data_IF_401619299944
#
_entry.id   IF_401619299944
#
_cell.length_a   1.000
_cell.length_b   1.000
_cell.length_c   1.000
_cell.angle_alpha   90.00
_cell.angle_beta   90.00
_cell.angle_gamma   90.00
#
_symmetry.space_group_name_H-M   'P 1'
#
loop_
_entity.id
_entity.type
_entity.pdbx_description
1 polymer ?
#
# COMPACT_ATOMS: atom_id res chain seq x y z
N UNK A 1 18.71 5.42 -5.33
CA UNK A 1 17.45 5.98 -4.91
C UNK A 1 16.02 5.22 -4.12
N UNK A 2 15.73 5.20 -3.16
CA UNK A 2 14.76 4.94 -2.19
C UNK A 2 13.62 4.83 -3.07
N UNK A 3 12.64 3.72 -3.49
CA UNK A 3 11.64 4.07 -4.33
C UNK A 3 10.72 4.93 -3.71
N UNK A 4 9.09 5.11 -3.83
CA UNK A 4 8.35 5.79 -3.20
C UNK A 4 7.70 4.93 -1.90
N UNK A 5 7.78 3.88 -2.39
CA UNK A 5 7.15 2.17 -0.89
C UNK A 5 7.91 1.99 -0.14
N UNK A 6 9.35 2.27 -0.20
CA UNK A 6 10.54 1.80 0.65
C UNK A 6 10.40 2.30 2.15
N UNK A 7 9.56 2.93 2.14
CA UNK A 7 9.94 3.38 3.83
C UNK A 7 8.69 2.88 4.55
N UNK A 8 7.65 2.35 3.72
CA UNK A 8 6.28 1.83 4.06
C UNK A 8 7.07 0.18 4.49
N UNK A 9 7.49 -0.17 3.52
CA UNK A 9 8.52 -1.56 3.19
C UNK A 9 9.46 -1.67 5.00
N UNK A 10 10.02 -1.16 4.85
CA UNK A 10 10.98 -0.58 5.82
C UNK A 10 10.71 -0.89 7.02
N UNK A 11 9.17 0.00 7.42
CA UNK A 11 8.87 -0.04 8.61
C UNK A 11 7.68 -1.57 8.89
N UNK A 12 7.15 -2.02 8.07
CA UNK A 12 6.76 -3.68 7.89
C UNK A 12 7.54 -3.96 8.00
N UNK A 13 8.84 -4.36 7.53
CA UNK A 13 9.57 -5.58 7.78
C UNK A 13 10.40 -5.41 8.84
N UNK A 14 10.78 -4.19 9.64
CA UNK A 14 11.42 -3.79 10.71
C UNK A 14 10.41 -4.40 12.34
N UNK A 15 9.19 -4.28 12.04
CA UNK A 15 7.91 -4.84 13.11
C UNK A 15 7.88 -5.90 12.65
N UNK A 16 7.86 -6.91 11.55
CA UNK A 16 7.62 -8.44 11.66
C UNK A 16 8.89 -8.90 12.15
N UNK A 17 10.48 -8.76 12.13
CA UNK A 17 11.04 -8.80 12.56
C UNK A 17 11.33 -8.63 14.08
N UNK A 18 10.94 -7.35 14.67
CA UNK A 18 10.53 -7.02 15.84
C UNK A 18 9.81 -8.42 16.45
N UNK A 19 8.72 -8.73 16.37
CA UNK A 19 7.57 -9.92 16.55
C UNK A 19 8.29 -10.83 16.17
N UNK A 20 8.86 -11.32 15.63
CA UNK A 20 9.87 -12.47 15.64
C UNK A 20 10.52 -12.65 17.01
N UNK A 21 11.94 -11.30 17.29
CA UNK A 21 12.33 -11.71 18.41
C UNK A 21 10.92 -11.47 20.07
N UNK A 22 10.06 -10.93 19.68
CA UNK A 22 9.17 -11.23 20.85
C UNK A 22 8.80 -12.57 20.98
N UNK A 23 8.59 -13.14 19.71
CA UNK A 23 8.00 -14.53 20.23
C UNK A 23 9.04 -15.73 20.54
N UNK A 24 10.13 -15.54 19.91
CA UNK A 24 11.84 -16.31 20.41
C UNK A 24 12.16 -16.25 21.85
N UNK A 25 11.74 -14.62 22.23
CA UNK A 25 12.04 -14.78 23.80
C UNK A 25 10.68 -15.12 24.69
N UNK A 26 9.30 -15.08 24.49
CA UNK A 26 8.99 -16.04 24.96
C UNK A 26 9.10 -17.23 25.16
N UNK A 27 9.41 -18.33 24.35
CA UNK A 27 9.61 -19.30 24.72
C UNK A 27 11.23 -20.11 24.89
N UNK A 28 11.91 -19.05 25.56
CA UNK A 28 13.34 -19.43 25.77
C UNK A 28 13.42 -19.65 27.00
N UNK A 29 13.45 -21.16 27.72
CA UNK A 29 13.71 -21.11 29.19
C UNK A 29 14.77 -20.51 29.94
N UNK A 30 15.98 -19.83 29.11
CA UNK A 30 16.93 -18.99 30.12
C UNK A 30 16.55 -17.68 30.30
N UNK A 31 15.83 -17.14 29.75
CA UNK A 31 15.43 -15.37 29.61
C UNK A 31 14.92 -15.49 31.13
N UNK A 32 14.78 -14.59 31.78
CA UNK A 32 14.00 -14.08 33.12
C UNK A 32 13.17 -13.05 32.10
N UNK A 33 12.09 -13.78 31.92
CA UNK A 33 10.92 -13.29 31.06
C UNK A 33 10.51 -11.92 31.53
N UNK A 34 10.86 -11.84 33.14
CA UNK A 34 10.10 -10.37 33.80
C UNK A 34 11.04 -9.10 33.59
N UNK A 35 12.27 -9.12 33.35
CA UNK A 35 12.86 -8.42 32.75
C UNK A 35 12.16 -7.75 31.37
N UNK A 36 12.90 -8.15 29.76
CA UNK A 36 12.27 -7.98 28.49
C UNK A 36 10.40 -7.85 28.72
N UNK A 37 9.37 -8.42 29.28
CA UNK A 37 8.18 -7.67 28.87
C UNK A 37 7.82 -7.33 30.24
N UNK A 38 8.91 -6.64 31.14
CA UNK A 38 8.13 -5.77 32.11
C UNK A 38 7.55 -4.31 31.73
N UNK A 39 5.92 -4.23 31.89
CA UNK A 39 5.40 -2.71 31.54
C UNK A 39 4.86 -3.42 30.00
N UNK A 40 4.92 -4.53 29.39
CA UNK A 40 4.53 -4.53 27.98
C UNK A 40 3.10 -5.35 28.40
N UNK A 41 2.41 -5.74 27.22
CA UNK A 41 1.28 -6.78 27.40
C UNK A 41 1.50 -7.64 27.38
N UNK A 42 2.41 -8.57 26.87
CA UNK A 42 3.64 -9.47 27.59
C UNK A 42 4.16 -10.11 28.46
N UNK A 43 3.58 -8.81 29.46
CA UNK A 43 3.91 -9.32 31.08
C UNK A 43 3.01 -10.43 31.75
N UNK A 44 3.76 -11.56 32.27
CA UNK A 44 2.86 -12.29 32.91
C UNK A 44 1.87 -13.28 31.68
N UNK A 45 2.07 -13.54 31.08
CA UNK A 45 1.13 -14.47 29.85
C UNK A 45 2.45 -15.39 29.66
N UNK A 46 1.89 -16.37 29.86
CA UNK A 46 2.08 -17.63 29.05
C UNK A 46 2.70 -18.05 27.62
N UNK A 47 3.45 -18.64 27.27
CA UNK A 47 4.07 -19.24 25.70
C UNK A 47 3.20 -18.95 25.14
N UNK A 48 1.58 -19.79 25.04
CA UNK A 48 0.56 -19.92 24.29
C UNK A 48 -0.12 -18.75 23.95
N UNK A 49 -0.32 -17.69 24.91
CA UNK A 49 -1.07 -16.59 24.87
C UNK A 49 -0.39 -15.24 24.27
N UNK A 50 1.45 -15.78 25.04
CA UNK A 50 2.27 -14.38 23.94
C UNK A 50 2.27 -14.93 22.15
N UNK A 51 2.21 -15.98 21.56
CA UNK A 51 2.03 -16.76 20.35
C UNK A 51 0.77 -16.13 19.94
N UNK A 52 -0.63 -16.20 20.59
CA UNK A 52 -1.53 -15.69 20.15
C UNK A 52 -1.61 -14.31 19.70
N UNK A 53 -1.06 -13.25 20.85
CA UNK A 53 -0.75 -11.88 20.47
C UNK A 53 0.25 -11.92 19.44
N UNK A 54 1.09 -12.13 19.43
CA UNK A 54 1.96 -12.29 18.30
C UNK A 54 1.23 -12.26 16.90
N UNK A 55 0.70 -13.26 16.67
CA UNK A 55 -0.05 -13.86 15.31
C UNK A 55 -1.08 -12.85 15.30
N UNK A 56 -1.87 -12.45 16.22
CA UNK A 56 -2.71 -11.70 16.06
C UNK A 56 -2.28 -10.24 15.27
N UNK A 57 -1.02 -9.73 15.88
CA UNK A 57 -0.61 -8.51 15.52
C UNK A 57 -0.29 -8.65 14.24
N UNK A 58 0.88 -9.49 13.82
CA UNK A 58 1.19 -9.75 12.47
C UNK A 58 0.20 -9.94 11.88
N UNK A 59 -0.84 -10.70 11.98
CA UNK A 59 -1.97 -10.74 10.61
C UNK A 59 -2.47 -8.84 10.58
N UNK A 60 -2.82 -8.51 11.38
CA UNK A 60 -2.84 -7.09 11.15
C UNK A 60 -1.97 -6.08 10.86
N UNK A 61 -0.82 -5.90 11.13
CA UNK A 61 0.01 -5.46 10.51
C UNK A 61 0.24 -5.83 8.97
N UNK A 62 0.47 -7.10 8.37
CA UNK A 62 0.35 -7.13 7.15
C UNK A 62 -0.55 -6.78 6.30
N UNK A 63 -2.04 -6.47 6.96
CA UNK A 63 -3.16 -6.09 6.20
C UNK A 63 -3.10 -4.43 6.03
N UNK A 64 -3.06 -3.90 7.47
CA UNK A 64 -2.23 -2.51 7.63
C UNK A 64 -1.21 -1.71 6.51
N UNK A 65 -0.35 -2.93 6.26
CA UNK A 65 0.96 -2.61 5.12
C UNK A 65 0.24 -2.44 3.76
N UNK A 66 -0.71 -3.68 3.33
CA UNK A 66 -1.14 -3.62 1.87
C UNK A 66 -1.74 -2.27 2.27
N UNK A 67 -2.94 -1.81 2.90
CA UNK A 67 -3.50 -0.33 2.58
C UNK A 67 -2.81 0.80 2.74
N UNK A 68 -1.50 0.74 3.46
CA UNK A 68 -0.74 2.03 3.13
C UNK A 68 0.10 1.75 2.11
N UNK A 69 0.75 0.97 1.66
CA UNK A 69 1.07 0.19 0.48
C UNK A 69 0.46 1.26 -1.19
N UNK A 70 -1.03 0.24 -0.83
CA UNK A 70 -1.91 1.11 -1.78
C UNK A 70 -2.31 2.45 -2.18
N UNK A 71 -2.08 3.00 -0.66
CA UNK A 71 -2.78 4.42 -0.34
C UNK A 71 -1.42 5.40 -0.69
N UNK A 72 -0.12 4.76 -0.96
CA UNK A 72 1.10 5.84 -1.71
C UNK A 72 1.05 5.32 -2.95
N UNK A 73 0.92 4.78 -3.72
CA UNK A 73 0.52 4.17 -5.41
C UNK A 73 -0.68 5.04 -5.51
N UNK A 74 -1.75 5.15 -5.31
CA UNK A 74 -2.99 5.69 -5.17
C UNK A 74 -2.79 6.99 -5.75
N UNK A 75 -1.44 8.07 -4.09
CA UNK A 75 -1.46 9.00 -4.39
C UNK A 75 -0.58 9.74 -5.79
N UNK A 76 0.62 8.44 -5.56
CA UNK A 76 1.88 8.75 -6.83
C UNK A 76 0.93 8.79 -8.17
N UNK A 77 -0.07 7.64 -8.69
CA UNK A 77 -0.43 7.98 -10.08
C UNK A 77 -1.61 9.46 -10.26
N UNK A 78 -2.26 9.91 -8.88
CA UNK A 78 -2.55 11.32 -9.22
C UNK A 78 -1.93 12.00 -9.68
N UNK A 79 -0.92 12.08 -8.58
CA UNK A 79 0.08 12.95 -8.71
C UNK A 79 0.71 13.24 -9.91
N UNK A 80 1.06 11.98 -10.52
CA UNK A 80 1.38 12.08 -12.00
C UNK A 80 0.21 12.33 -12.92
N UNK A 81 -0.36 12.41 -12.92
CA UNK A 81 -2.20 12.20 -13.59
C UNK A 81 -1.90 14.29 -13.94
N UNK A 82 -2.08 14.66 -12.60
CA UNK A 82 -1.75 16.07 -12.28
C UNK A 82 -0.75 16.85 -13.19
N UNK A 83 0.46 15.97 -13.35
CA UNK A 83 1.56 16.54 -13.76
C UNK A 83 1.25 16.45 -15.31
N UNK A 84 0.85 15.56 -15.86
CA UNK A 84 0.04 15.57 -17.11
C UNK A 84 -0.82 16.45 -17.98
N UNK A 85 -1.96 16.88 -16.77
CA UNK A 85 -2.60 18.00 -17.11
C UNK A 85 -1.88 19.09 -17.78
N UNK A 86 -0.83 19.73 -16.84
CA UNK A 86 0.10 21.05 -17.64
C UNK A 86 0.23 20.87 -18.72
N UNK A 87 0.20 19.35 -19.48
CA UNK A 87 0.55 19.32 -21.54
C UNK A 87 -0.90 19.84 -21.93
N UNK A 88 -1.92 19.93 -21.19
CA UNK A 88 -2.88 20.53 -21.47
C UNK A 88 -3.36 21.53 -21.92
N UNK A 89 -3.18 22.66 -20.72
CA UNK A 89 -2.82 23.93 -20.48
C UNK A 89 -1.35 24.58 -21.28
N UNK A 90 -0.82 23.90 -22.03
CA UNK A 90 0.56 24.50 -22.21
C UNK A 90 0.59 23.89 -24.30
N UNK A 91 0.08 23.27 -24.51
CA UNK A 91 -0.31 22.73 -25.26
C UNK A 91 -2.02 22.70 -26.28
N UNK A 92 -2.94 22.18 -25.52
CA UNK A 92 -4.17 22.43 -26.55
C UNK A 92 -4.69 23.92 -26.74
N UNK A 93 -4.37 24.22 -28.04
CA UNK A 93 -4.72 25.71 -28.42
C UNK A 93 -5.99 26.30 -28.85
N UNK A 94 -7.00 25.15 -29.18
CA UNK A 94 -7.97 25.64 -29.80
C UNK A 94 -9.41 25.54 -28.83
N UNK A 95 -10.36 25.54 -28.80
CA UNK A 95 -10.53 26.82 -29.38
C UNK A 95 -9.38 28.53 -29.28
N UNK A 96 -9.46 28.34 -27.78
CA UNK A 96 -7.94 29.52 -27.73
C UNK A 96 -7.17 28.74 -26.56
N UNK A 97 -6.28 29.77 -25.92
CA UNK A 97 -5.39 29.69 -24.38
C UNK A 97 -5.69 28.99 -23.33
N UNK A 98 -7.19 29.95 -23.55
CA UNK A 98 -7.90 29.82 -21.96
C UNK A 98 -9.02 28.34 -21.95
N UNK A 99 -8.53 28.00 -23.10
CA UNK A 99 -9.87 26.71 -23.05
C UNK A 99 -8.91 25.84 -23.11
N UNK A 100 -7.51 25.23 -22.90
CA UNK A 100 -6.30 24.50 -22.68
C UNK A 100 -6.35 24.85 -21.57
N UNK A 101 -6.27 26.07 -20.61
CA UNK A 101 -5.65 25.67 -18.83
C UNK A 101 -7.20 25.50 -18.46
N UNK A 102 -8.70 25.67 -18.62
CA UNK A 102 -9.38 25.04 -18.22
C UNK A 102 -9.76 23.64 -18.46
N UNK A 103 -9.12 23.29 -19.83
CA UNK A 103 -9.47 21.93 -19.85
C UNK A 103 -8.24 21.01 -18.86
N UNK A 104 -7.10 21.79 -18.68
CA UNK A 104 -6.22 21.25 -17.88
C UNK A 104 -6.90 21.09 -16.21
N UNK A 105 -7.51 22.45 -15.65
CA UNK A 105 -8.17 22.50 -14.28
C UNK A 105 -9.58 21.45 -14.42
N UNK A 106 -10.37 20.99 -15.16
CA UNK A 106 -11.25 19.77 -15.64
C UNK A 106 -10.66 18.73 -14.94
N UNK A 107 -9.34 18.28 -16.15
CA UNK A 107 -8.54 16.91 -15.79
C UNK A 107 -8.20 16.86 -14.35
N UNK A 108 -7.28 18.16 -13.88
CA UNK A 108 -6.59 18.15 -12.71
C UNK A 108 -7.79 17.19 -11.33
N UNK A 109 -9.12 18.22 -11.55
CA UNK A 109 -10.11 18.18 -10.10
C UNK A 109 -10.75 16.56 -10.72
N UNK A 110 -11.02 16.08 -12.16
CA UNK A 110 -11.09 15.12 -12.11
C UNK A 110 -10.49 13.39 -11.85
N UNK A 111 -8.96 13.95 -12.18
CA UNK A 111 -8.01 13.28 -11.69
C UNK A 111 -7.76 12.52 -9.85
N UNK A 112 -7.82 14.03 -9.67
CA UNK A 112 -7.96 13.80 -7.64
C UNK A 112 -9.64 13.09 -7.29
N UNK A 113 -10.34 13.08 -8.26
CA UNK A 113 -11.79 11.82 -7.89
C UNK A 113 -11.89 10.86 -8.76
N UNK A 114 -10.83 10.43 -9.37
CA UNK A 114 -10.89 9.03 -10.33
C UNK A 114 -10.83 8.17 -9.09
N UNK A 115 -11.76 7.18 -9.78
CA UNK A 115 -11.74 5.61 -9.17
C UNK A 115 -10.40 4.74 -9.84
N UNK A 116 -9.65 4.24 -9.36
CA UNK A 116 -8.71 3.58 -9.63
C UNK A 116 -8.93 2.01 -10.47
N UNK A 117 -9.98 2.22 -10.70
CA UNK A 117 -10.47 0.65 -11.61
C UNK A 117 -10.51 1.71 -12.83
N UNK A 118 -10.44 3.02 -12.96
CA UNK A 118 -10.37 4.22 -14.18
C UNK A 118 -8.97 4.34 -14.52
N UNK A 119 -8.27 4.73 -13.71
CA UNK A 119 -7.10 5.11 -13.97
C UNK A 119 -5.93 4.11 -14.45
N UNK A 120 -6.06 3.01 -13.73
CA UNK A 120 -5.21 1.76 -13.99
C UNK A 120 -5.03 1.44 -14.90
N UNK A 121 -5.94 1.33 -15.19
CA UNK A 121 -5.88 1.10 -17.26
C UNK A 121 -5.50 2.10 -18.23
N UNK A 122 -6.00 3.48 -18.13
CA UNK A 122 -4.48 4.29 -18.94
C UNK A 122 -3.41 4.00 -18.81
N UNK A 123 -2.55 3.26 -18.24
CA UNK A 123 -1.08 3.18 -18.05
C UNK A 123 -1.32 1.45 -18.76
N UNK A 124 -1.92 0.73 -19.34
CA UNK A 124 -1.79 -0.62 -19.51
C UNK A 124 -1.14 -0.59 -20.65
N UNK A 125 -0.48 -0.06 -21.46
CA UNK A 125 0.29 -0.03 -22.23
C UNK A 125 1.94 -0.22 -21.58
N UNK A 126 2.25 0.48 -20.40
CA UNK A 126 3.26 0.50 -19.78
C UNK A 126 3.25 -0.39 -18.76
N UNK A 127 2.66 -0.33 -18.15
CA UNK A 127 2.66 -1.83 -17.03
C UNK A 127 2.65 -2.96 -17.76
N UNK A 128 1.64 -3.42 -18.67
CA UNK A 128 1.13 -4.51 -19.10
C UNK A 128 -0.41 -4.86 -18.49
N UNK A 129 -0.96 -5.88 -18.87
CA UNK A 129 -2.29 -6.31 -18.46
C UNK A 129 -2.41 -6.78 -17.45
N UNK A 130 -1.84 -8.01 -17.92
CA UNK A 130 -0.76 -8.43 -16.39
C UNK A 130 -0.87 -7.91 -15.25
N UNK A 131 -0.35 -7.15 -15.12
CA UNK A 131 0.24 -6.36 -14.20
C UNK A 131 -1.19 -4.88 -13.63
N UNK A 132 -1.56 -4.55 -14.31
CA UNK A 132 -2.40 -3.92 -14.02
C UNK A 132 -3.66 -4.94 -13.64
N UNK A 133 -4.03 -5.43 -13.71
CA UNK A 133 -5.04 -7.04 -12.98
C UNK A 133 -4.35 -7.69 -11.84
N UNK A 134 -3.13 -7.75 -11.42
CA UNK A 134 -2.43 -7.82 -10.17
C UNK A 134 -3.21 -6.44 -9.03
N UNK A 135 -2.84 -5.43 -9.90
CA UNK A 135 -3.01 -4.15 -8.94
C UNK A 135 -4.21 -4.15 -8.79
N UNK A 136 -5.69 -4.29 -9.53
CA UNK A 136 -7.04 -4.59 -9.45
C UNK A 136 -7.29 -5.55 -8.25
N UNK A 137 -6.29 -7.10 -8.34
CA UNK A 137 -6.56 -7.86 -7.01
C UNK A 137 -5.93 -6.99 -5.79
N UNK A 138 -5.00 -6.51 -5.79
CA UNK A 138 -4.73 -5.85 -4.54
C UNK A 138 -5.71 -4.71 -3.89
N UNK A 139 -6.05 -3.93 -4.97
CA UNK A 139 -7.32 -2.81 -4.56
C UNK A 139 -8.86 -3.64 -3.70
N UNK A 140 -9.04 -4.84 -4.74
CA UNK A 140 -10.19 -5.51 -3.74
C UNK A 140 -10.35 -6.14 -2.16
N UNK A 141 -8.77 -6.99 -2.23
CA UNK A 141 -8.25 -6.53 -0.93
C UNK A 141 -8.04 -5.50 -0.10
N UNK A 142 -7.58 -4.53 -0.34
CA UNK A 142 -7.88 -3.58 0.23
C UNK A 142 -9.16 -2.75 0.92
N UNK A 143 -9.62 -2.96 -0.29
CA UNK A 143 -11.16 -2.21 -0.33
C UNK A 143 -12.02 -3.04 0.86
N UNK A 144 -11.78 -4.66 1.11
CA UNK A 144 -12.62 -5.35 1.90
C UNK A 144 -12.11 -5.54 3.32
N UNK A 145 -10.59 -5.46 3.61
CA UNK A 145 -9.78 -5.22 4.73
C UNK A 145 -10.19 -3.59 5.30
N UNK A 146 -10.43 -2.51 4.60
CA UNK A 146 -11.01 -1.45 4.95
C UNK A 146 -12.38 -0.98 5.40
N UNK A 147 -13.07 -2.26 5.12
CA UNK A 147 -14.95 -1.85 5.11
C UNK A 147 -15.02 -3.37 6.61
N UNK A 148 -13.91 -3.80 7.16
CA UNK A 148 -14.35 -4.58 8.06
C UNK A 148 -14.34 -5.79 7.54
N UNK A 149 -13.67 -6.62 6.42
CA UNK A 149 -14.07 -7.88 6.40
C UNK A 149 -15.55 -8.55 5.90
N UNK A 150 -16.37 -7.36 5.86
CA UNK A 150 -17.72 -7.30 5.86
C UNK A 150 -18.50 -8.18 4.79
N UNK A 151 -17.85 -8.88 3.59
CA UNK A 151 -18.34 -9.86 2.92
C UNK A 151 -17.81 -10.66 1.97
N UNK A 152 -17.81 -11.32 0.86
CA UNK A 152 -17.00 -12.30 0.92
C UNK A 152 -15.64 -11.75 0.04
N UNK A 153 -14.67 -12.72 1.31
CA UNK A 153 -13.10 -12.71 1.04
C UNK A 153 -12.14 -12.49 -0.53
N UNK A 154 -11.66 -11.32 -0.98
CA UNK A 154 -11.34 -11.81 -2.07
C UNK A 154 -10.11 -12.54 -1.70
N UNK A 155 -9.30 -13.33 -2.74
CA UNK A 155 -8.05 -13.91 -2.89
C UNK A 155 -7.24 -13.14 -1.57
N UNK A 156 -6.43 -13.59 -0.69
CA UNK A 156 -4.99 -12.86 0.00
C UNK A 156 -4.16 -12.41 -0.35
N UNK A 157 -4.00 -10.88 -0.47
CA UNK A 157 -2.71 -10.49 -0.53
C UNK A 157 -1.73 -9.97 0.42
N UNK A 158 -0.57 -10.87 0.39
CA UNK A 158 0.59 -10.17 1.14
C UNK A 158 0.84 -8.98 1.29
N UNK A 159 1.51 -8.02 2.59
CA UNK A 159 2.55 -7.10 1.83
C UNK A 159 3.39 -7.14 1.05
N UNK A 160 4.39 -7.95 1.34
CA UNK A 160 5.74 -8.40 0.22
C UNK A 160 4.99 -8.35 -1.32
N UNK A 161 3.89 -9.49 -1.37
CA UNK A 161 3.01 -9.62 -3.13
C UNK A 161 2.51 -7.96 -3.43
N UNK A 162 2.15 -7.17 -2.29
CA UNK A 162 1.45 -6.23 -2.49
C UNK A 162 2.60 -4.60 -2.89
N UNK A 163 3.95 -5.25 -1.92
CA UNK A 163 4.84 -4.36 -2.39
C UNK A 163 5.81 -4.27 -3.64
N UNK A 164 5.90 -5.43 -4.11
CA UNK A 164 6.62 -5.89 -5.14
C UNK A 164 5.78 -5.63 -6.78
N UNK A 165 4.85 -5.79 -6.53
CA UNK A 165 3.36 -5.31 -7.08
C UNK A 165 3.55 -4.06 -7.81
N UNK A 166 3.11 -3.32 -7.00
CA UNK A 166 3.02 -2.10 -7.05
C UNK A 166 4.52 -1.13 -7.01
N UNK A 167 5.43 -1.78 -6.47
CA UNK A 167 6.97 -1.02 -7.24
C UNK A 167 7.03 -1.32 -8.80
N UNK A 168 6.75 -2.51 -8.83
CA UNK A 168 7.07 -3.40 -10.31
C UNK A 168 5.78 -1.81 -11.29
N UNK A 169 4.81 -2.24 -11.61
CA UNK A 169 4.09 -1.32 -11.61
C UNK A 169 4.58 0.46 -11.85
N UNK A 170 4.97 1.15 -10.71
CA UNK A 170 5.89 2.37 -10.35
C UNK A 170 6.90 2.63 -11.42
N UNK A 171 7.95 1.67 -11.39
CA UNK A 171 8.99 1.20 -12.10
C UNK A 171 8.60 1.44 -13.66
N UNK A 172 7.69 0.34 -13.92
CA UNK A 172 7.05 0.34 -15.19
C UNK A 172 6.70 1.30 -16.18
N UNK A 173 6.24 2.29 -14.94
CA UNK A 173 5.35 3.59 -15.93
C UNK A 173 6.42 4.67 -15.49
N UNK A 174 7.56 4.70 -15.49
CA UNK A 174 8.35 6.32 -14.93
C UNK A 174 8.20 6.83 -14.11
N UNK A 175 7.17 6.39 -12.72
CA UNK A 175 7.00 6.78 -11.63
C UNK A 175 7.75 7.04 -10.26
N UNK A 176 7.98 7.75 -9.90
CA UNK A 176 9.21 7.76 -8.80
C UNK A 176 9.17 8.71 -8.15
#
# INVERSE_FOLDING_TARGET
MNGLLDPIWDAYATSMDALKVVHRCATLPAIDNDRPFRNTRFHRLDDEQCAELVDAAQEQIEDQTVLALYGVFEGALRDHLRKQSQHLADHATQPDLEFGRRLAEYFERSAGVARMDDVTPIFANAAGTELVAKVGSIRKYRHWVSHGRQWTAPPPVTARFAYDTLQQFLSRCGIG
#
